data_IF_183563265646
#
_entry.id   IF_183563265646
#
_cell.length_a   1.000
_cell.length_b   1.000
_cell.length_c   1.000
_cell.angle_alpha   90.00
_cell.angle_beta   90.00
_cell.angle_gamma   90.00
#
_symmetry.space_group_name_H-M   'P 1'
#
loop_
_entity.id
_entity.type
_entity.pdbx_description
1 polymer ?
#
# COMPACT_ATOMS: atom_id res chain seq x y z
N UNK A 1 5.33 -7.76 -17.86
CA UNK A 1 5.61 -6.62 -17.88
C UNK A 1 3.98 -6.45 -17.27
N UNK A 2 3.52 -6.36 -16.24
CA UNK A 2 2.60 -6.20 -14.99
C UNK A 2 1.91 -5.00 -15.56
N UNK A 3 0.74 -4.60 -16.22
CA UNK A 3 0.36 -3.40 -16.22
C UNK A 3 -0.41 -3.03 -15.11
N UNK A 4 0.26 -2.01 -13.96
CA UNK A 4 -0.34 -1.65 -12.57
C UNK A 4 -1.52 -0.66 -13.26
N UNK A 5 -2.23 -1.15 -13.10
CA UNK A 5 -3.81 0.33 -13.41
C UNK A 5 -3.95 0.76 -12.00
N UNK A 6 -4.27 2.08 -12.58
CA UNK A 6 -4.60 2.83 -11.34
C UNK A 6 -5.71 2.53 -10.58
N UNK A 7 -5.98 1.62 -9.29
CA UNK A 7 -6.91 1.79 -8.63
C UNK A 7 -7.22 3.43 -7.98
N UNK A 8 -8.71 4.05 -8.48
CA UNK A 8 -8.60 5.68 -8.08
C UNK A 8 -9.53 5.54 -6.39
N UNK A 9 -9.83 4.23 -5.71
CA UNK A 9 -10.10 3.86 -4.71
C UNK A 9 -8.96 3.49 -3.70
N UNK A 10 -7.86 3.64 -3.46
CA UNK A 10 -7.06 2.88 -2.81
C UNK A 10 -5.66 4.01 -3.11
N UNK A 11 -6.04 4.88 -2.08
CA UNK A 11 -4.67 6.05 -2.75
C UNK A 11 -3.50 5.32 -1.84
N UNK A 12 -2.39 5.97 -2.13
CA UNK A 12 -1.24 5.05 -1.28
C UNK A 12 -0.06 6.33 -1.60
N UNK A 13 0.60 7.09 -0.43
CA UNK A 13 1.59 8.03 -0.43
C UNK A 13 2.91 7.30 -0.24
N UNK A 14 3.07 6.00 0.33
CA UNK A 14 4.28 5.12 0.65
C UNK A 14 4.67 4.83 -1.23
N UNK A 15 6.13 5.61 -1.04
CA UNK A 15 6.76 5.33 -2.45
C UNK A 15 7.50 4.49 -2.52
N UNK A 16 7.63 3.40 -1.63
CA UNK A 16 8.23 2.63 -1.61
C UNK A 16 7.50 1.08 -1.50
N UNK A 17 6.12 1.58 -1.18
CA UNK A 17 4.99 0.13 -1.55
C UNK A 17 5.30 -0.44 -3.13
N UNK A 18 5.86 -1.48 -3.12
CA UNK A 18 5.70 -1.90 -4.73
C UNK A 18 4.72 -2.06 -5.70
N UNK A 19 3.58 -1.69 -5.03
CA UNK A 19 1.99 -1.38 -5.86
C UNK A 19 1.81 0.45 -6.06
N UNK A 20 2.52 1.21 -5.31
CA UNK A 20 2.78 2.48 -5.92
C UNK A 20 2.56 2.81 -7.20
N UNK A 21 1.72 3.21 -7.54
CA UNK A 21 2.12 3.88 -8.30
C UNK A 21 2.43 5.72 -8.75
N UNK A 22 3.95 5.60 -8.45
CA UNK A 22 4.81 6.71 -8.12
C UNK A 22 4.86 7.83 -8.69
N UNK A 23 4.31 7.84 -9.99
CA UNK A 23 3.49 9.12 -10.46
C UNK A 23 2.40 9.96 -10.05
N UNK A 24 1.71 9.15 -9.74
CA UNK A 24 -0.04 9.30 -9.33
C UNK A 24 -0.27 9.12 -7.93
N UNK A 25 0.57 8.60 -7.01
CA UNK A 25 0.78 8.56 -5.51
C UNK A 25 -0.87 7.34 -4.98
N UNK A 26 -0.96 6.57 -5.93
CA UNK A 26 -2.49 5.58 -6.19
C UNK A 26 -1.99 3.81 -5.92
N UNK A 27 -2.81 3.11 -5.80
CA UNK A 27 -2.10 1.84 -5.57
C UNK A 27 -2.81 1.07 -6.76
N UNK A 28 -1.97 0.12 -7.25
CA UNK A 28 -2.37 -0.73 -8.47
C UNK A 28 -3.50 -2.04 -8.42
N UNK A 29 -3.29 -2.29 -6.60
CA UNK A 29 -4.51 -3.51 -6.19
C UNK A 29 -5.81 -2.97 -6.61
N UNK A 30 -6.45 -4.39 -6.57
CA UNK A 30 -7.99 -3.74 -6.70
C UNK A 30 -8.66 -3.81 -5.15
N UNK A 31 -8.42 -4.60 -4.45
CA UNK A 31 -8.45 -4.48 -3.07
C UNK A 31 -7.15 -4.50 -1.97
N UNK A 32 -6.98 -4.06 -0.71
CA UNK A 32 -6.31 -3.67 0.03
C UNK A 32 -6.54 -5.14 1.33
N UNK A 33 -5.72 -5.27 2.09
CA UNK A 33 -6.15 -5.69 3.36
C UNK A 33 -5.48 -5.05 4.57
N UNK A 34 -6.68 -4.37 5.63
CA UNK A 34 -6.07 -2.96 6.49
C UNK A 34 -6.01 -4.43 8.02
N UNK A 35 -4.89 -4.60 8.47
CA UNK A 35 -4.57 -5.35 9.27
C UNK A 35 -4.39 -4.17 10.99
N UNK A 36 -4.40 -4.78 12.51
CA UNK A 36 -3.89 -4.33 13.02
C UNK A 36 -2.70 -5.39 14.13
N UNK A 37 -2.20 -4.78 15.16
CA UNK A 37 -1.59 -5.13 15.99
C UNK A 37 -2.12 -5.69 17.11
N UNK A 38 -3.21 -4.93 17.66
CA UNK A 38 -3.92 -5.20 18.60
C UNK A 38 -5.38 -5.53 18.77
N UNK A 39 -6.15 -5.85 19.79
CA UNK A 39 -7.42 -5.93 19.84
C UNK A 39 -8.33 -5.49 19.39
N UNK A 40 -8.08 -4.30 19.87
CA UNK A 40 -9.05 -2.85 19.69
C UNK A 40 -8.63 -2.00 19.28
N UNK A 41 -7.70 -1.87 18.41
CA UNK A 41 -7.02 -0.48 17.67
C UNK A 41 -8.76 1.00 17.79
N UNK A 42 -7.94 1.91 18.56
CA UNK A 42 -8.60 3.18 18.63
C UNK A 42 -7.84 4.51 17.82
N UNK A 43 -6.80 4.00 16.98
CA UNK A 43 -6.26 4.98 16.42
C UNK A 43 -5.76 4.72 14.84
N UNK A 44 -5.92 5.64 14.25
CA UNK A 44 -5.34 4.93 13.15
C UNK A 44 -3.84 4.50 12.52
N UNK A 45 -3.18 4.82 13.65
CA UNK A 45 -1.58 4.51 13.96
C UNK A 45 -1.37 2.69 14.01
N UNK A 46 -2.40 2.11 14.89
CA UNK A 46 -2.68 1.03 15.29
C UNK A 46 -2.84 0.23 13.98
N UNK A 47 -2.85 0.43 12.98
CA UNK A 47 -3.78 0.22 11.67
C UNK A 47 -3.05 -0.14 10.20
N UNK A 48 -2.25 -1.23 10.42
CA UNK A 48 -1.39 -1.45 9.23
C UNK A 48 -1.87 -1.80 7.89
N UNK A 49 -1.42 -1.85 6.81
CA UNK A 49 -2.04 -2.13 5.26
C UNK A 49 -1.27 -3.62 5.10
N UNK A 50 -1.69 -4.69 5.61
CA UNK A 50 -1.62 -6.07 5.02
C UNK A 50 -0.85 -6.39 3.82
N UNK A 51 -1.49 -5.77 2.81
CA UNK A 51 -1.03 -5.69 1.16
C UNK A 51 -0.14 -5.10 1.07
N UNK A 52 0.65 -4.50 2.02
CA UNK A 52 2.38 -3.75 1.61
C UNK A 52 3.01 -4.69 1.40
N UNK A 53 3.81 -4.13 0.19
CA UNK A 53 4.99 -4.92 -0.08
C UNK A 53 6.02 -4.06 -0.40
N UNK A 54 7.30 -4.13 0.02
CA UNK A 54 8.22 -3.18 -0.33
C UNK A 54 9.16 -3.53 -1.22
N UNK A 55 9.33 -2.21 -2.08
CA UNK A 55 9.28 -2.01 -3.56
C UNK A 55 10.69 -2.24 -3.96
N UNK A 56 10.79 -3.80 -3.60
CA UNK A 56 12.85 -4.64 -4.19
C UNK A 56 13.44 -3.65 -4.97
N UNK A 57 14.36 -2.50 -4.88
CA UNK A 57 14.77 -1.94 -5.78
C UNK A 57 15.76 -0.87 -5.55
N UNK A 58 15.45 -0.52 -3.88
CA UNK A 58 16.23 0.47 -3.33
C UNK A 58 17.32 -0.26 -2.04
N UNK A 59 17.82 -1.19 -2.38
CA UNK A 59 18.91 -1.69 -1.75
C UNK A 59 20.02 -2.53 -2.66
N UNK A 60 21.09 -2.03 -3.35
CA UNK A 60 22.45 -1.89 -3.11
C UNK A 60 22.66 -1.10 -1.87
#
# INVERSE_FOLDING_TARGET
>A
MDEQKKNKSIKCDVSQCRHNLVSENYCSLDCISVGTHEDNPTVPECTDCNSFVVRSGCCE
#
